data_IF_015398230717
#
_entry.id   IF_015398230717
#
_cell.length_a   1.000
_cell.length_b   1.000
_cell.length_c   1.000
_cell.angle_alpha   90.00
_cell.angle_beta   90.00
_cell.angle_gamma   90.00
#
_symmetry.space_group_name_H-M   'P 1'
#
loop_
_entity.id
_entity.type
_entity.pdbx_description
1 polymer ?
#
# COMPACT_ATOMS: atom_id res chain seq x y z
N UNK A 1 1.25 -13.33 -15.27
CA UNK A 1 1.02 -12.57 -14.03
C UNK A 1 2.73 -11.46 -13.85
N UNK A 2 2.86 -10.19 -14.09
CA UNK A 2 4.18 -9.51 -13.91
C UNK A 2 4.41 -9.29 -12.06
N UNK A 3 5.15 -9.71 -11.67
CA UNK A 3 5.03 -9.32 -10.55
C UNK A 3 5.65 -7.95 -10.11
N UNK A 4 5.44 -7.46 -9.60
CA UNK A 4 5.58 -5.63 -9.29
C UNK A 4 6.76 -5.53 -8.64
N UNK A 5 7.68 -6.17 -8.28
CA UNK A 5 8.74 -6.31 -7.18
C UNK A 5 9.19 -5.21 -6.99
N UNK A 6 8.97 -4.02 -7.37
CA UNK A 6 9.74 -2.53 -7.44
C UNK A 6 8.73 -1.70 -6.02
N UNK A 7 7.76 -1.64 -6.50
CA UNK A 7 6.81 -1.47 -5.33
C UNK A 7 6.04 -2.06 -4.14
N UNK A 8 6.01 -1.77 -3.21
CA UNK A 8 5.82 -1.94 -1.47
C UNK A 8 4.04 -1.91 -2.06
N UNK A 9 3.41 -3.00 -1.76
CA UNK A 9 1.41 -2.87 -1.64
C UNK A 9 1.24 -1.85 -0.79
N UNK A 10 0.34 -1.17 -1.09
CA UNK A 10 0.49 -0.07 -0.36
C UNK A 10 -0.71 -0.23 1.11
N UNK A 11 -1.38 -1.47 1.26
CA UNK A 11 -1.46 -2.36 2.92
C UNK A 11 -0.28 -2.42 3.58
N UNK A 12 0.56 -3.32 2.63
CA UNK A 12 2.30 -3.77 3.74
C UNK A 12 2.48 -2.30 4.22
N UNK A 13 2.89 -1.04 3.50
CA UNK A 13 3.16 0.18 4.19
C UNK A 13 2.45 0.52 5.25
N UNK A 14 1.17 0.75 5.25
CA UNK A 14 -0.06 0.92 6.14
C UNK A 14 0.47 0.29 7.45
N UNK A 15 0.53 -1.48 7.68
CA UNK A 15 1.04 -2.19 8.51
C UNK A 15 2.49 -1.77 8.93
N UNK A 16 3.32 -1.54 8.56
CA UNK A 16 4.79 -1.09 8.89
C UNK A 16 4.82 -0.05 9.44
N UNK A 17 4.16 1.17 9.21
CA UNK A 17 3.44 2.13 9.77
C UNK A 17 2.72 2.25 11.34
N UNK A 18 2.21 1.05 11.69
CA UNK A 18 1.46 0.92 12.38
C UNK A 18 -0.10 1.59 12.39
N UNK A 19 -0.38 1.77 10.68
CA UNK A 19 -2.03 2.43 10.69
C UNK A 19 -2.63 1.77 10.29
N UNK A 20 -2.19 0.07 10.24
CA UNK A 20 -3.38 -0.76 9.78
C UNK A 20 -3.09 -2.43 10.41
N UNK A 21 -3.57 -3.07 10.96
CA UNK A 21 -3.72 -3.98 11.39
C UNK A 21 -3.59 -5.49 10.30
N UNK A 22 -2.91 -6.63 10.33
CA UNK A 22 -2.87 -8.03 9.13
C UNK A 22 -4.53 -8.14 9.23
N UNK A 23 -4.75 -8.21 10.33
CA UNK A 23 -6.22 -8.79 10.25
C UNK A 23 -7.26 -7.56 9.29
N UNK A 24 -7.10 -6.47 9.50
CA UNK A 24 -7.85 -5.02 9.18
C UNK A 24 -7.36 -5.44 7.67
N UNK A 25 -6.28 -5.73 6.79
CA UNK A 25 -6.13 -5.81 5.95
C UNK A 25 -6.87 -7.06 4.87
N UNK A 26 -6.78 -7.84 5.77
CA UNK A 26 -7.16 -9.17 5.29
C UNK A 26 -8.65 -9.18 5.21
N UNK A 27 -9.18 -8.15 6.05
CA UNK A 27 -10.60 -7.74 6.21
C UNK A 27 -11.07 -7.00 4.83
N UNK A 28 -10.48 -6.29 4.60
CA UNK A 28 -10.33 -5.38 3.35
C UNK A 28 -10.05 -6.09 2.15
N UNK A 29 -9.39 -6.99 1.74
CA UNK A 29 -8.84 -7.86 0.97
C UNK A 29 -10.04 -8.86 0.80
N UNK A 30 -10.45 -9.05 1.65
CA UNK A 30 -11.84 -10.11 1.59
C UNK A 30 -13.31 -9.49 0.64
N UNK A 31 -13.08 -8.17 1.53
CA UNK A 31 -14.30 -7.29 0.66
C UNK A 31 -13.99 -7.36 -0.53
N UNK A 32 -12.55 -6.81 -0.96
CA UNK A 32 -12.33 -6.61 -2.38
C UNK A 32 -12.65 -7.69 -3.70
N UNK A 33 -12.22 -8.41 -2.97
CA UNK A 33 -12.90 -9.54 -4.04
C UNK A 33 -14.42 -9.71 -4.29
N UNK A 34 -15.35 -8.63 -3.46
CA UNK A 34 -16.80 -8.55 -3.69
C UNK A 34 -16.68 -7.15 -4.90
N UNK A 35 -15.64 -6.30 -4.84
CA UNK A 35 -15.49 -4.68 -5.31
C UNK A 35 -14.57 -4.37 -6.10
N UNK A 36 -14.56 -5.19 -7.59
CA UNK A 36 -14.05 -5.07 -9.06
C UNK A 36 -13.59 -3.16 -8.70
N UNK A 37 -12.37 -3.23 -9.20
CA UNK A 37 -12.03 -1.89 -9.24
C UNK A 37 -11.80 -0.73 -8.00
N UNK A 38 -12.20 -1.41 -6.82
CA UNK A 38 -11.86 -0.54 -5.95
C UNK A 38 -10.51 -0.84 -5.09
N UNK A 39 -9.60 -0.06 -4.87
CA UNK A 39 -8.65 0.02 -4.49
C UNK A 39 -8.50 -0.25 -2.87
N UNK A 40 -7.52 -0.74 -2.55
CA UNK A 40 -7.32 -1.57 -0.89
C UNK A 40 -7.57 -0.32 0.10
N UNK A 41 -6.85 0.60 -0.28
CA UNK A 41 -6.62 2.08 0.91
C UNK A 41 -7.87 2.94 0.81
N UNK A 42 -8.88 2.54 -0.06
CA UNK A 42 -10.50 3.03 -0.39
C UNK A 42 -11.38 2.10 0.31
N UNK A 43 -11.36 0.82 0.79
CA UNK A 43 -11.72 -0.06 1.26
C UNK A 43 -11.43 0.10 2.93
N UNK A 44 -10.26 0.68 3.14
CA UNK A 44 -9.72 0.43 4.55
C UNK A 44 -10.44 1.86 5.12
N UNK A 45 -10.38 2.75 4.45
CA UNK A 45 -10.76 3.65 5.01
C UNK A 45 -12.36 3.79 5.01
N UNK A 46 -13.05 3.29 3.88
CA UNK A 46 -14.77 3.11 3.98
C UNK A 46 -15.20 1.76 5.30
N UNK A 47 -14.01 1.21 6.01
CA UNK A 47 -14.00 0.40 7.47
C UNK A 47 -13.86 1.46 7.96
N UNK A 48 -13.38 2.69 8.18
CA UNK A 48 -12.93 3.17 9.62
C UNK A 48 -11.71 2.10 9.85
N UNK A 49 -10.38 2.04 9.71
CA UNK A 49 -9.64 1.14 9.47
C UNK A 49 -8.39 1.96 9.61
N UNK A 50 -8.44 3.16 8.89
CA UNK A 50 -7.28 4.26 8.57
C UNK A 50 -8.05 5.03 7.84
N UNK A 51 -6.96 6.43 8.33
CA UNK A 51 -7.59 7.54 7.84
C UNK A 51 -7.86 8.07 6.09
N UNK A 52 -8.34 9.18 5.72
CA UNK A 52 -7.78 9.45 4.28
C UNK A 52 -6.25 10.15 4.61
N UNK A 53 -6.27 10.57 5.60
CA UNK A 53 -4.78 11.38 5.63
C UNK A 53 -3.60 10.17 5.83
N UNK A 54 -3.80 9.08 6.84
CA UNK A 54 -3.00 7.80 6.50
C UNK A 54 -2.13 7.14 5.51
N UNK A 55 -3.61 7.12 4.72
CA UNK A 55 -3.24 6.97 3.23
C UNK A 55 -2.38 7.34 2.34
N UNK A 56 -2.92 8.81 2.73
CA UNK A 56 -2.23 9.74 1.78
C UNK A 56 -0.48 9.99 2.54
N UNK A 57 -0.23 9.68 3.36
CA UNK A 57 0.97 9.43 4.01
C UNK A 57 1.17 7.97 3.28
N UNK A 58 0.62 7.13 3.30
CA UNK A 58 1.57 5.48 2.92
C UNK A 58 1.96 5.71 1.35
N UNK A 59 0.85 6.75 0.72
CA UNK A 59 1.31 6.92 -0.60
C UNK A 59 2.43 7.68 -1.01
N UNK A 60 2.85 8.94 -0.15
CA UNK A 60 4.05 9.65 -0.48
C UNK A 60 5.05 8.87 -0.33
N UNK A 61 5.21 7.80 0.78
CA UNK A 61 5.88 6.79 1.43
C UNK A 61 6.93 6.00 0.40
N UNK A 62 5.13 5.38 -0.42
CA UNK A 62 5.55 4.16 -1.41
C UNK A 62 6.26 4.87 -3.05
N UNK A 63 6.03 6.24 -3.16
CA UNK A 63 6.74 7.04 -3.94
C UNK A 63 7.90 7.64 -3.90
N UNK A 64 8.23 7.87 -2.08
CA UNK A 64 9.27 8.17 -2.18
C UNK A 64 10.31 7.16 -2.29
N UNK A 65 10.03 5.61 -1.60
CA UNK A 65 10.76 4.54 -2.03
C UNK A 65 10.98 3.95 -3.68
N UNK A 66 9.90 4.04 -4.42
CA UNK A 66 10.34 3.69 -5.49
C UNK A 66 10.96 4.71 -6.28
N UNK A 67 11.68 5.82 -5.93
CA UNK A 67 12.25 6.81 -6.57
C UNK A 67 14.33 6.56 -5.90
N UNK A 68 13.92 6.42 -4.63
CA UNK A 68 15.36 5.81 -4.08
C UNK A 68 15.88 4.61 -4.72
N UNK A 69 15.20 3.54 -4.60
CA UNK A 69 15.16 2.50 -5.67
C UNK A 69 15.73 2.46 -6.79
N UNK A 70 15.11 3.74 -7.72
CA UNK A 70 15.45 3.64 -9.06
C UNK A 70 17.24 4.44 -9.35
N UNK A 71 17.34 5.09 -8.61
CA UNK A 71 18.65 6.03 -8.40
C UNK A 71 19.81 5.43 -8.42
N UNK A 72 19.85 4.05 -6.77
CA UNK A 72 20.48 3.02 -6.87
C UNK A 72 21.21 2.31 -7.86
N UNK A 73 19.99 1.56 -8.84
CA UNK A 73 20.72 1.01 -9.83
C UNK A 73 21.30 1.18 -11.12
N UNK A 74 21.88 2.58 -11.12
CA UNK A 74 23.18 2.59 -12.24
C UNK A 74 24.35 2.97 -11.38
N UNK A 75 24.95 2.19 -10.52
CA UNK A 75 26.15 3.13 -9.64
C UNK A 75 27.09 1.66 -9.95
N UNK A 76 26.80 0.78 -10.27
CA UNK A 76 27.80 -0.49 -10.34
C UNK A 76 27.03 -1.26 -12.20
N UNK A 77 27.70 -0.60 -13.09
CA UNK A 77 28.50 -1.09 -14.19
C UNK A 77 29.76 0.06 -14.81
#
# INVERSE_FOLDING_TARGET
>A
MRPHYWRKPIGEILIEKGLATRLQLEQGLALQQHKPGQKIGAILVGLGYVTTKDLLRAYADQLGTAYAKAWVGWRES
#
